data_IF_561179165929
#
_entry.id   IF_561179165929
#
_cell.length_a   1.000
_cell.length_b   1.000
_cell.length_c   1.000
_cell.angle_alpha   90.00
_cell.angle_beta   90.00
_cell.angle_gamma   90.00
#
_symmetry.space_group_name_H-M   'P 1'
#
loop_
_entity.id
_entity.type
_entity.pdbx_description
1 polymer ?
#
# COMPACT_ATOMS: atom_id res chain seq x y z
N UNK A 1 34.00 7.00 24.17
CA UNK A 1 32.61 6.00 24.42
C UNK A 1 31.39 6.48 23.30
N UNK A 2 31.43 5.86 22.31
CA UNK A 2 30.64 6.16 21.02
C UNK A 2 29.09 5.54 21.17
N UNK A 3 28.42 6.21 21.52
CA UNK A 3 27.00 5.93 21.49
C UNK A 3 26.80 4.92 19.84
N UNK A 4 26.35 4.22 19.93
CA UNK A 4 25.72 3.40 18.62
C UNK A 4 24.68 3.74 18.01
N UNK A 5 24.65 4.84 17.06
CA UNK A 5 23.18 5.16 16.63
C UNK A 5 22.43 3.93 16.01
N UNK A 6 21.62 3.59 16.63
CA UNK A 6 20.91 2.48 16.61
C UNK A 6 19.59 2.97 15.36
N UNK A 7 19.95 2.72 14.42
CA UNK A 7 19.23 3.09 12.99
C UNK A 7 18.13 1.57 13.08
N UNK A 8 17.18 1.92 14.08
CA UNK A 8 16.23 0.85 13.83
C UNK A 8 15.28 0.79 12.29
N UNK A 9 15.98 0.65 11.57
CA UNK A 9 15.53 -0.17 10.50
C UNK A 9 13.94 -0.67 10.90
N UNK A 10 13.27 0.15 10.98
CA UNK A 10 11.84 -0.80 11.11
C UNK A 10 11.71 -1.11 9.68
N UNK A 11 11.78 -2.74 9.63
CA UNK A 11 11.20 -3.89 9.03
C UNK A 11 9.86 -2.88 8.50
N UNK A 12 9.87 -2.34 7.32
CA UNK A 12 8.42 -2.14 6.80
C UNK A 12 8.36 -3.53 5.66
N UNK A 13 7.63 -4.25 6.36
CA UNK A 13 7.09 -5.55 5.64
C UNK A 13 6.11 -4.42 4.61
N UNK A 14 7.13 -4.64 2.97
CA UNK A 14 6.27 -4.61 2.14
C UNK A 14 5.55 -5.79 1.34
N UNK A 15 4.45 -5.93 1.31
CA UNK A 15 3.18 -6.81 0.77
C UNK A 15 3.13 -6.59 -0.73
N UNK A 16 2.92 -8.04 -0.95
CA UNK A 16 2.04 -7.73 -2.71
C UNK A 16 1.15 -7.79 -2.58
N UNK A 17 0.41 -7.31 -3.73
CA UNK A 17 -0.86 -7.87 -3.99
C UNK A 17 -1.66 -7.44 -5.23
N UNK A 18 -2.95 -7.71 -5.34
CA UNK A 18 -3.62 -7.16 -7.11
C UNK A 18 -4.65 -6.43 -6.33
N UNK A 19 -4.60 -5.30 -7.56
CA UNK A 19 -5.89 -4.51 -7.40
C UNK A 19 -7.30 -4.99 -7.84
N UNK A 20 -8.27 -5.41 -7.18
CA UNK A 20 -8.89 -5.54 -7.20
C UNK A 20 -10.09 -4.73 -7.95
N UNK A 21 -9.97 -3.32 -7.50
CA UNK A 21 -10.76 -2.28 -8.16
C UNK A 21 -9.70 -0.83 -7.81
N UNK A 22 -9.93 0.16 -8.43
CA UNK A 22 -9.15 1.57 -8.17
C UNK A 22 -10.52 2.32 -8.76
N UNK A 23 -10.96 3.23 -8.00
CA UNK A 23 -12.05 4.06 -9.15
C UNK A 23 -11.34 5.53 -8.63
N UNK A 24 -10.96 6.41 -10.06
CA UNK A 24 -9.48 6.97 -10.44
C UNK A 24 -10.30 8.36 -9.95
N UNK A 25 -12.02 8.35 -10.56
CA UNK A 25 -12.33 9.95 -10.20
C UNK A 25 -12.94 10.05 -8.87
N UNK A 26 -12.86 8.96 -7.97
CA UNK A 26 -13.07 9.19 -6.46
C UNK A 26 -11.79 9.28 -5.40
N UNK A 27 -10.62 8.58 -6.28
CA UNK A 27 -9.61 8.22 -5.52
C UNK A 27 -9.05 7.11 -4.44
N UNK A 28 -10.36 6.42 -4.37
CA UNK A 28 -10.00 5.12 -3.52
C UNK A 28 -10.40 3.66 -4.06
N UNK A 29 -9.76 2.79 -3.74
CA UNK A 29 -9.83 1.24 -4.08
C UNK A 29 -9.64 0.41 -2.80
N UNK A 30 -9.85 -1.12 -4.07
CA UNK A 30 -9.41 -2.13 -2.92
C UNK A 30 -8.14 -2.76 -3.38
N UNK A 31 -6.90 -3.45 -2.59
CA UNK A 31 -6.39 -4.33 -3.03
C UNK A 31 -6.61 -5.54 -2.68
N UNK A 32 -6.74 -6.95 -2.52
CA UNK A 32 -6.61 -8.21 -2.45
C UNK A 32 -4.87 -8.52 -2.32
N UNK A 33 -4.46 -8.63 -1.32
CA UNK A 33 -3.19 -9.32 -0.59
C UNK A 33 -2.83 -10.34 -1.36
N UNK A 34 -1.54 -10.69 -1.99
CA UNK A 34 -1.22 -12.21 -2.77
C UNK A 34 -1.29 -13.30 -1.30
N UNK A 35 -0.89 -13.08 -0.39
CA UNK A 35 -1.00 -13.81 1.08
C UNK A 35 -2.19 -14.11 1.75
N UNK A 36 -3.45 -14.06 0.90
CA UNK A 36 -4.97 -14.08 1.51
C UNK A 36 -4.97 -12.75 2.42
N UNK A 37 -6.35 -13.06 2.82
CA UNK A 37 -7.12 -12.13 3.66
C UNK A 37 -7.85 -11.09 3.38
N UNK A 38 -8.19 -10.29 4.30
CA UNK A 38 -9.56 -9.36 3.52
C UNK A 38 -8.94 -8.00 2.56
N UNK A 39 -9.71 -7.63 1.83
CA UNK A 39 -9.29 -6.91 0.99
C UNK A 39 -8.80 -5.07 1.81
N UNK A 40 -7.57 -5.00 1.13
CA UNK A 40 -6.89 -3.78 1.78
C UNK A 40 -7.94 -2.52 1.05
N UNK A 41 -7.81 -1.50 2.20
CA UNK A 41 -8.23 -0.40 1.36
C UNK A 41 -6.75 0.40 0.98
N UNK A 42 -7.21 0.87 -0.44
CA UNK A 42 -6.45 1.53 -1.20
C UNK A 42 -7.03 3.21 -1.39
N UNK A 43 -6.22 4.39 -0.79
CA UNK A 43 -6.62 5.51 -0.86
C UNK A 43 -5.14 6.33 -1.84
N UNK A 44 -5.76 7.12 -3.03
CA UNK A 44 -5.06 8.09 -3.70
C UNK A 44 -3.82 8.34 -2.82
N UNK A 45 -4.13 9.03 -1.76
CA UNK A 45 -2.53 9.66 -0.96
C UNK A 45 -1.83 8.27 -0.75
N UNK A 46 -1.85 7.62 -0.66
CA UNK A 46 -0.98 6.55 -0.38
C UNK A 46 -0.26 5.82 -1.56
N UNK A 47 -0.83 6.18 -2.43
CA UNK A 47 -0.16 5.93 -4.16
C UNK A 47 1.28 6.52 -4.32
N UNK A 48 2.22 6.28 -4.39
CA UNK A 48 3.90 6.60 -4.96
C UNK A 48 3.85 6.54 -6.34
N UNK A 49 3.75 7.67 -6.49
CA UNK A 49 4.18 8.28 -8.45
C UNK A 49 4.36 9.12 -8.34
N UNK A 50 4.92 9.69 -9.45
CA UNK A 50 5.36 11.51 -10.03
C UNK A 50 4.04 11.45 -11.17
N UNK A 51 3.13 11.46 -11.16
CA UNK A 51 2.00 11.72 -11.68
C UNK A 51 0.31 11.32 -11.23
N UNK A 52 0.06 10.43 -11.76
CA UNK A 52 -1.29 10.49 -11.53
C UNK A 52 -1.82 8.94 -10.83
N UNK A 53 -2.36 9.38 -9.93
CA UNK A 53 -2.09 8.49 -8.70
C UNK A 53 -3.16 7.59 -8.94
N UNK A 54 -2.95 6.88 -9.81
CA UNK A 54 -4.23 5.81 -9.98
C UNK A 54 -3.32 4.53 -10.44
N UNK A 55 -4.70 3.27 -9.92
CA UNK A 55 -4.11 1.79 -10.32
C UNK A 55 -5.25 1.16 -11.06
N UNK A 56 -4.41 0.75 -11.94
CA UNK A 56 -5.75 -0.09 -12.71
C UNK A 56 -5.54 -1.54 -12.33
N UNK A 57 -7.57 -2.03 -12.64
CA UNK A 57 -7.65 -3.45 -12.54
C UNK A 57 -7.50 -4.43 -12.84
N UNK A 58 -6.96 -5.54 -11.19
CA UNK A 58 -6.02 -6.25 -11.90
C UNK A 58 -4.37 -5.88 -12.05
N UNK A 59 -3.90 -4.68 -11.46
CA UNK A 59 -2.34 -4.28 -12.06
C UNK A 59 -1.55 -5.54 -10.72
N UNK A 60 -0.55 -5.94 -10.55
CA UNK A 60 0.29 -6.11 -9.14
C UNK A 60 1.51 -5.08 -8.77
N UNK A 61 0.90 -4.72 -7.38
CA UNK A 61 1.11 -3.57 -6.59
C UNK A 61 1.51 -4.07 -5.24
N UNK A 62 2.64 -3.25 -5.00
CA UNK A 62 3.69 -3.26 -3.82
C UNK A 62 3.25 -2.36 -2.53
N UNK A 63 3.13 -2.86 -1.55
CA UNK A 63 2.11 -1.64 -0.61
C UNK A 63 2.73 -2.46 1.12
N UNK A 64 2.45 -1.54 1.73
CA UNK A 64 2.94 -1.34 3.43
C UNK A 64 1.35 -2.19 4.04
N UNK A 65 1.29 -3.16 4.50
CA UNK A 65 -0.28 -3.57 5.25
C UNK A 65 -0.12 -2.31 6.64
N UNK A 66 -1.06 -1.58 6.55
CA UNK A 66 -1.58 -0.60 7.68
C UNK A 66 -2.78 -1.00 8.38
N UNK A 67 -2.93 -0.89 10.14
CA UNK A 67 -3.91 -0.67 10.82
C UNK A 67 -4.15 1.16 10.72
N UNK A 68 -5.54 0.93 10.23
CA UNK A 68 -5.80 2.75 10.09
C UNK A 68 -7.16 2.88 10.85
N UNK A 69 -8.20 3.65 11.22
CA UNK A 69 -9.34 3.56 11.61
C UNK A 69 -10.36 3.02 10.98
N UNK A 70 -10.17 3.07 10.20
CA UNK A 70 -11.71 2.19 9.46
C UNK A 70 -10.98 0.29 8.79
N UNK A 71 -10.25 0.00 9.60
CA UNK A 71 -9.49 -1.39 9.46
C UNK A 71 -7.78 -1.47 8.82
N UNK A 72 -8.00 -2.36 7.94
CA UNK A 72 -6.61 -2.52 7.07
C UNK A 72 -6.59 -1.88 6.32
N UNK A 73 -5.58 -1.10 5.82
CA UNK A 73 -5.47 -0.47 4.47
C UNK A 73 -3.82 -0.31 3.87
N UNK A 74 -3.94 0.01 2.73
CA UNK A 74 -2.71 -0.29 2.30
C UNK A 74 -1.96 0.92 2.07
N UNK A 75 -0.48 1.15 3.12
CA UNK A 75 0.07 2.36 2.57
C UNK A 75 1.38 1.97 1.45
N UNK A 76 2.11 3.19 0.99
CA UNK A 76 2.77 3.78 0.10
C UNK A 76 2.91 2.68 -0.62
N UNK A 77 1.59 2.32 -1.58
CA UNK A 77 1.44 1.88 -3.13
C UNK A 77 2.23 2.01 -4.00
N UNK A 78 2.98 1.32 -4.37
CA UNK A 78 4.14 1.04 -5.59
C UNK A 78 3.68 0.39 -6.55
N UNK A 79 2.82 0.72 -8.05
CA UNK A 79 2.65 0.08 -8.82
C UNK A 79 3.86 -0.81 -9.77
N UNK A 80 3.67 -2.11 -9.56
CA UNK A 80 4.51 -2.67 -10.50
C UNK A 80 4.72 -3.02 -12.01
#
# INVERSE_FOLDING_TARGET
MFIVRINRIKEVFVDTGTVKWFNETKGFGFISPDNGGDDLFAHFSEIRGTGFKTLAEGQKVSFEVKRGPKGLQASNITPQ
#
